data_IF_158660378016
#
_entry.id   IF_158660378016
#
_cell.length_a   1.000
_cell.length_b   1.000
_cell.length_c   1.000
_cell.angle_alpha   90.00
_cell.angle_beta   90.00
_cell.angle_gamma   90.00
#
_symmetry.space_group_name_H-M   'P 1'
#
loop_
_entity.id
_entity.type
_entity.pdbx_description
1 polymer ?
#
# COMPACT_ATOMS: atom_id res chain seq x y z
N UNK A 1 4.75 -0.93 38.55
CA UNK A 1 4.10 -0.28 37.97
C UNK A 1 4.14 -0.29 36.29
N UNK A 2 4.97 -0.73 35.65
CA UNK A 2 5.67 -0.71 34.36
C UNK A 2 5.02 -2.11 33.73
N UNK A 3 4.22 -2.62 33.50
CA UNK A 3 3.93 -3.37 32.09
C UNK A 3 2.58 -3.82 31.32
N UNK A 4 1.69 -2.36 30.73
CA UNK A 4 0.80 -2.48 30.48
C UNK A 4 0.48 -1.80 29.28
N UNK A 5 1.78 -1.44 28.62
CA UNK A 5 1.95 -0.66 27.45
C UNK A 5 2.73 -1.71 26.33
N UNK A 6 2.40 -3.09 26.29
CA UNK A 6 3.37 -3.67 25.33
C UNK A 6 2.28 -4.28 24.17
N UNK A 7 0.63 -4.34 24.47
CA UNK A 7 -0.12 -5.15 23.75
C UNK A 7 -1.30 -4.10 23.00
N UNK A 8 -0.63 -3.32 22.79
CA UNK A 8 -2.02 -2.17 22.20
C UNK A 8 -1.55 -1.57 20.85
N UNK A 9 -0.80 -1.94 20.12
CA UNK A 9 0.47 -1.09 19.24
C UNK A 9 -1.10 -1.24 17.77
N UNK A 10 -2.20 -1.48 17.74
CA UNK A 10 -2.74 -1.04 16.58
C UNK A 10 -2.30 1.16 16.52
N UNK A 11 -1.77 1.11 15.28
CA UNK A 11 -0.98 2.42 14.61
C UNK A 11 -2.28 3.39 14.53
N UNK A 12 -2.49 4.06 16.00
CA UNK A 12 -3.13 5.01 16.39
C UNK A 12 -2.85 6.38 15.07
N UNK A 13 -3.68 6.35 14.63
CA UNK A 13 -3.31 7.54 13.66
C UNK A 13 -4.79 8.90 13.73
N UNK A 14 -4.10 10.27 14.49
CA UNK A 14 -5.43 10.90 14.62
C UNK A 14 -5.91 11.29 13.69
N UNK A 15 -7.39 11.58 13.32
CA UNK A 15 -8.05 11.71 12.35
C UNK A 15 -7.39 12.90 11.65
N UNK A 16 -6.84 13.83 11.89
CA UNK A 16 -6.51 14.62 11.63
C UNK A 16 -5.76 14.27 10.50
N UNK A 17 -4.56 13.94 10.90
CA UNK A 17 -3.52 13.08 10.24
C UNK A 17 -3.95 12.09 8.89
N UNK A 18 -4.76 11.80 9.43
CA UNK A 18 -5.68 10.28 7.89
C UNK A 18 -6.34 11.33 7.40
N UNK A 19 -6.91 13.32 7.60
CA UNK A 19 -7.54 13.85 6.59
C UNK A 19 -6.35 14.10 5.82
N UNK A 20 -5.27 14.88 6.45
CA UNK A 20 -3.98 15.45 5.64
C UNK A 20 -3.70 14.57 4.54
N UNK A 21 -3.44 13.03 5.22
CA UNK A 21 -2.88 12.22 4.30
C UNK A 21 -3.50 11.58 3.17
N UNK A 22 -5.03 11.74 3.07
CA UNK A 22 -5.85 10.68 2.32
C UNK A 22 -5.39 11.14 0.93
N UNK A 23 -4.88 12.29 0.38
CA UNK A 23 -4.61 12.58 -0.94
C UNK A 23 -3.72 11.88 -1.45
N UNK A 24 -2.22 12.01 -0.85
CA UNK A 24 -1.07 10.85 -0.84
C UNK A 24 -1.73 10.03 -1.26
N UNK A 25 -2.53 9.37 -0.18
CA UNK A 25 -2.88 7.87 -0.32
C UNK A 25 -3.60 7.79 -1.28
N UNK A 26 -4.22 8.23 -1.76
CA UNK A 26 -5.01 7.72 -3.15
C UNK A 26 -4.25 7.78 -4.32
N UNK A 27 -3.49 9.31 -4.36
CA UNK A 27 -2.40 9.69 -5.45
C UNK A 27 -1.43 8.42 -5.62
N UNK A 28 -1.54 7.33 -4.93
CA UNK A 28 -0.12 6.67 -5.13
C UNK A 28 -0.58 5.55 -5.70
N UNK A 29 -2.44 5.15 -5.39
CA UNK A 29 -2.78 3.84 -5.98
C UNK A 29 -3.12 4.00 -7.75
N UNK A 30 -3.01 5.52 -7.80
CA UNK A 30 -3.62 5.59 -9.17
C UNK A 30 -2.54 4.93 -10.84
N UNK A 31 -1.30 5.31 -10.28
CA UNK A 31 -0.54 4.78 -11.31
C UNK A 31 0.89 4.61 -10.79
N UNK A 32 1.82 3.65 -11.06
CA UNK A 32 3.10 3.95 -10.63
C UNK A 32 4.04 5.18 -10.54
N UNK A 33 3.63 6.30 -11.39
CA UNK A 33 4.32 7.57 -11.64
C UNK A 33 3.61 8.56 -10.33
N UNK A 34 2.32 8.08 -9.80
CA UNK A 34 1.57 8.65 -8.78
C UNK A 34 1.63 7.93 -7.67
N UNK A 35 2.72 6.92 -7.62
CA UNK A 35 2.82 6.45 -6.16
C UNK A 35 4.59 6.87 -6.46
N UNK A 36 4.80 7.31 -7.11
CA UNK A 36 6.66 7.88 -7.01
C UNK A 36 6.41 9.61 -6.30
N UNK A 37 5.51 10.09 -7.08
CA UNK A 37 4.85 11.54 -6.89
C UNK A 37 4.77 11.07 -5.09
N UNK A 38 3.41 10.34 -4.93
CA UNK A 38 3.57 10.29 -3.63
C UNK A 38 4.52 10.08 -2.59
N UNK A 39 5.25 9.51 -2.89
CA UNK A 39 6.40 8.94 -2.01
C UNK A 39 7.37 10.55 -1.47
N UNK A 40 7.75 11.18 -2.98
CA UNK A 40 8.22 12.24 -2.80
C UNK A 40 7.52 13.47 -1.67
N UNK A 41 6.38 13.21 -2.30
CA UNK A 41 5.76 14.28 -0.97
C UNK A 41 5.18 14.14 0.29
N UNK A 42 5.41 12.79 0.68
CA UNK A 42 5.48 12.20 1.91
C UNK A 42 6.65 12.17 2.55
N UNK A 43 7.80 12.44 1.84
CA UNK A 43 9.28 12.64 2.41
C UNK A 43 9.22 13.99 3.64
N UNK A 44 8.16 14.90 2.88
CA UNK A 44 8.44 16.41 3.82
C UNK A 44 7.26 16.19 4.41
N UNK A 45 6.10 15.70 4.44
CA UNK A 45 5.14 16.30 5.03
C UNK A 45 4.99 14.73 6.68
N UNK A 46 5.85 13.46 5.85
CA UNK A 46 6.40 12.60 6.83
C UNK A 46 4.87 11.89 7.41
N UNK A 47 3.65 11.84 6.91
CA UNK A 47 2.59 11.57 7.34
C UNK A 47 1.97 9.88 7.66
N UNK A 48 1.78 9.34 8.65
CA UNK A 48 2.03 8.04 8.73
C UNK A 48 0.64 7.63 7.98
N UNK A 49 -0.85 7.58 7.80
CA UNK A 49 -1.34 7.46 7.00
C UNK A 49 -1.48 7.15 5.92
N UNK A 50 -0.54 8.61 5.01
CA UNK A 50 -0.16 8.18 3.63
C UNK A 50 0.83 7.66 3.56
N UNK A 51 2.10 6.65 4.32
CA UNK A 51 3.26 6.58 4.63
C UNK A 51 2.74 4.95 4.24
N UNK A 52 1.83 4.72 5.27
CA UNK A 52 1.11 3.01 5.08
C UNK A 52 0.64 2.71 3.79
N UNK A 53 -0.28 4.06 3.10
CA UNK A 53 -0.62 3.08 1.92
C UNK A 53 -0.29 3.36 0.64
N UNK A 54 1.43 4.24 0.59
CA UNK A 54 2.08 4.54 -0.18
C UNK A 54 2.76 2.97 -0.25
N UNK A 55 3.61 2.95 0.99
CA UNK A 55 4.01 1.29 1.17
C UNK A 55 3.56 0.46 0.54
N UNK A 56 2.04 0.12 0.79
CA UNK A 56 0.74 -1.08 -0.04
C UNK A 56 1.09 -0.76 -1.23
N UNK A 57 0.37 0.39 -1.94
CA UNK A 57 0.48 0.37 -3.19
C UNK A 57 2.13 0.33 -4.25
N UNK A 58 3.32 0.94 -3.90
CA UNK A 58 4.15 0.61 -3.75
C UNK A 58 4.84 -0.55 -4.14
N UNK A 59 4.40 -1.87 -2.89
CA UNK A 59 4.43 -2.60 -3.47
C UNK A 59 3.77 -3.86 -3.86
N UNK A 60 2.26 -3.59 -4.43
CA UNK A 60 1.50 -4.36 -5.42
C UNK A 60 1.76 -3.41 -6.56
N UNK A 61 2.31 -2.59 -7.00
CA UNK A 61 2.67 -2.04 -8.48
C UNK A 61 4.39 -2.91 -8.57
N UNK A 62 5.21 -2.74 -7.58
CA UNK A 62 6.46 -4.05 -7.50
C UNK A 62 6.17 -5.39 -7.75
N UNK A 63 4.73 -5.76 -7.13
CA UNK A 63 5.26 -7.41 -7.15
C UNK A 63 4.35 -7.39 -8.57
N UNK A 64 3.52 -6.31 -9.55
CA UNK A 64 2.98 -6.54 -9.94
C UNK A 64 4.22 -6.40 -11.26
N UNK A 65 4.66 -5.76 -11.17
CA UNK A 65 5.48 -5.90 -12.68
C UNK A 65 6.67 -7.09 -12.39
N UNK A 66 7.02 -7.28 -11.34
CA UNK A 66 8.01 -8.82 -11.29
C UNK A 66 7.68 -9.87 -11.64
N UNK A 67 6.25 -9.98 -11.03
CA UNK A 67 5.32 -11.04 -11.33
C UNK A 67 4.79 -10.85 -13.16
N UNK A 68 4.72 -9.99 -13.47
CA UNK A 68 4.27 -9.64 -15.60
C UNK A 68 5.06 -10.45 -15.82
N UNK A 69 6.45 -10.20 -15.93
CA UNK A 69 7.21 -10.68 -16.83
C UNK A 69 7.20 -12.34 -17.21
N UNK A 70 7.03 -13.11 -16.02
CA UNK A 70 6.88 -14.13 -15.95
C UNK A 70 6.28 -14.65 -16.28
N UNK A 71 4.26 -14.59 -15.74
CA UNK A 71 3.53 -14.72 -16.93
C UNK A 71 3.33 -14.22 -17.99
N UNK A 72 4.07 -13.12 -18.41
CA UNK A 72 4.65 -12.99 -20.22
C UNK A 72 4.78 -14.04 -21.59
N UNK A 73 5.98 -14.59 -20.53
CA UNK A 73 6.10 -16.11 -20.75
C UNK A 73 5.38 -17.09 -21.58
N UNK A 74 4.02 -17.19 -20.58
CA UNK A 74 2.72 -17.94 -20.78
C UNK A 74 2.01 -17.44 -21.72
N UNK A 75 2.25 -18.09 -22.97
CA UNK A 75 1.24 -17.92 -23.92
C UNK A 75 -0.03 -18.52 -23.81
N UNK A 76 -1.18 -18.09 -22.85
CA UNK A 76 -1.89 -18.44 -22.09
C UNK A 76 -3.23 -17.18 -21.79
N UNK A 77 -4.03 -16.82 -22.32
CA UNK A 77 -4.96 -16.29 -22.25
C UNK A 77 -5.71 -16.23 -20.36
N UNK A 78 -5.48 -17.77 -20.11
CA UNK A 78 -5.81 -17.85 -19.01
C UNK A 78 -5.42 -17.73 -17.66
N UNK A 79 -3.92 -17.47 -18.05
CA UNK A 79 -3.02 -17.38 -17.39
C UNK A 79 -2.73 -15.89 -16.90
N UNK A 80 -2.67 -14.96 -18.29
CA UNK A 80 -2.55 -13.79 -18.27
C UNK A 80 -4.16 -13.24 -17.34
N UNK A 81 -5.23 -13.42 -17.67
CA UNK A 81 -6.22 -13.26 -16.89
C UNK A 81 -6.76 -13.01 -15.84
N UNK A 82 -6.21 -14.51 -15.30
CA UNK A 82 -6.24 -14.75 -13.51
C UNK A 82 -5.13 -14.16 -12.99
N UNK A 83 -4.26 -13.84 -13.50
CA UNK A 83 -3.21 -12.72 -13.13
C UNK A 83 -3.33 -11.40 -12.84
N UNK A 84 -4.12 -10.88 -13.77
CA UNK A 84 -4.83 -9.49 -13.67
C UNK A 84 -5.84 -9.20 -12.63
N UNK A 85 -6.89 -10.36 -13.33
CA UNK A 85 -7.73 -10.46 -11.65
C UNK A 85 -7.44 -10.46 -10.35
N UNK A 86 -6.50 -11.65 -9.87
CA UNK A 86 -5.57 -11.65 -8.68
C UNK A 86 -5.16 -10.07 -8.33
N UNK A 87 -4.16 -9.45 -9.22
CA UNK A 87 -3.48 -8.01 -8.78
C UNK A 87 -4.47 -7.27 -8.76
N UNK A 88 -5.96 -7.13 -9.43
CA UNK A 88 -6.77 -6.29 -9.19
C UNK A 88 -7.19 -6.23 -8.58
N UNK A 89 -7.36 -7.55 -7.71
CA UNK A 89 -8.36 -7.30 -6.55
C UNK A 89 -7.71 -6.99 -5.16
N UNK A 90 -6.41 -7.27 -5.52
CA UNK A 90 -5.33 -6.77 -4.50
C UNK A 90 -5.42 -5.32 -4.38
N UNK A 91 -5.30 -5.31 -5.39
CA UNK A 91 -5.49 -2.98 -5.81
C UNK A 91 -6.75 -2.46 -5.25
N UNK A 92 -7.66 -3.36 -5.95
CA UNK A 92 -8.74 -2.73 -4.68
C UNK A 92 -8.74 -2.70 -3.25
N UNK A 93 -8.39 -4.01 -2.91
CA UNK A 93 -8.48 -4.04 -1.95
C UNK A 93 -7.71 -2.89 -0.67
N UNK A 94 -6.87 -2.60 -1.31
CA UNK A 94 -5.44 -1.53 -0.55
C UNK A 94 -6.23 -0.06 -1.00
N UNK A 95 -7.20 -0.21 -2.15
CA UNK A 95 -7.92 1.45 -2.68
C UNK A 95 -8.77 1.81 -1.60
N UNK A 96 -9.72 1.11 -1.83
CA UNK A 96 -10.97 0.46 -0.81
C UNK A 96 -10.45 0.87 0.90
N UNK A 97 -9.49 0.91 0.86
CA UNK A 97 -9.01 1.06 2.30
C UNK A 97 -8.53 2.29 2.79
N UNK A 98 -7.88 3.22 1.52
CA UNK A 98 -7.19 4.19 1.66
C UNK A 98 -8.82 5.81 1.34
N UNK A 99 -9.70 5.18 0.76
CA UNK A 99 -10.81 5.91 0.48
C UNK A 99 -11.85 5.80 1.52
N UNK A 100 -11.88 4.55 2.86
CA UNK A 100 -12.31 4.28 4.00
C UNK A 100 -11.64 4.88 5.61
N UNK A 101 -10.89 5.73 5.34
CA UNK A 101 -10.12 6.54 6.40
C UNK A 101 -9.56 5.46 7.26
N UNK A 102 -9.20 4.37 7.18
CA UNK A 102 -8.84 3.07 8.08
C UNK A 102 -7.80 2.57 7.46
N UNK A 103 -6.99 2.05 8.46
CA UNK A 103 -5.71 1.76 8.23
C UNK A 103 -6.12 -0.01 8.30
N UNK A 104 -5.76 -0.27 6.58
CA UNK A 104 -6.68 -1.75 6.54
C UNK A 104 -5.46 -2.83 5.90
N UNK A 105 -4.47 -3.37 6.32
CA UNK A 105 -3.30 -3.99 5.97
C UNK A 105 -3.85 -5.22 4.79
N UNK A 106 -3.30 -4.72 3.87
CA UNK A 106 -3.51 -6.11 2.55
C UNK A 106 -3.51 -7.48 2.98
N UNK A 107 -4.47 -9.03 3.37
CA UNK A 107 -4.19 -9.89 3.93
C UNK A 107 -3.14 -10.04 2.92
N UNK A 108 -2.28 -11.42 4.08
CA UNK A 108 -1.11 -12.34 3.85
C UNK A 108 0.02 -11.27 3.05
N UNK A 109 0.06 -10.54 2.20
CA UNK A 109 0.97 -9.96 1.48
C UNK A 109 1.37 -8.51 2.14
N UNK A 110 -0.19 -7.88 2.78
CA UNK A 110 0.66 -6.44 3.23
C UNK A 110 1.55 -6.19 4.12
N UNK A 111 1.70 -7.17 5.09
CA UNK A 111 2.39 -6.89 6.36
C UNK A 111 4.01 -7.06 5.61
N UNK A 112 3.98 -7.89 4.36
CA UNK A 112 5.79 -7.54 4.19
C UNK A 112 6.02 -6.68 3.26
N UNK A 113 5.18 -6.00 2.64
CA UNK A 113 5.10 -4.69 2.29
C UNK A 113 5.50 -3.86 3.05
N UNK A 114 4.41 -3.33 4.82
CA UNK A 114 4.76 -2.42 5.60
C UNK A 114 6.28 -2.69 5.89
N UNK A 115 6.92 -3.87 6.00
CA UNK A 115 8.27 -4.59 6.46
C UNK A 115 9.79 -4.30 5.51
N UNK A 116 9.63 -4.44 4.12
CA UNK A 116 10.54 -4.55 3.12
C UNK A 116 10.19 -2.88 2.72
N UNK A 117 9.23 -1.75 2.90
CA UNK A 117 9.32 -0.22 2.67
C UNK A 117 9.37 0.34 3.47
N UNK A 118 10.12 0.20 5.20
CA UNK A 118 9.66 0.42 6.26
C UNK A 118 10.49 1.82 6.19
N UNK A 119 11.35 2.29 5.31
CA UNK A 119 12.48 3.08 4.99
C UNK A 119 11.70 4.24 3.78
N UNK A 120 11.04 3.71 3.40
CA UNK A 120 10.21 4.84 1.94
C UNK A 120 9.45 5.72 1.89
N UNK A 121 8.91 5.70 3.01
CA UNK A 121 8.07 7.10 3.19
C UNK A 121 7.07 7.48 4.39
N UNK A 122 8.16 7.58 5.63
CA UNK A 122 7.65 7.73 6.92
C UNK A 122 7.92 6.00 7.64
#
# INVERSE_FOLDING_TARGET
MQDSRKNDTKLFIPAQEVKDGKTMAVIAHITVIGCLIAIFMNMDQKNKYAGFYIKQAFGVHLLFYALAYFVGMFDSWMITSAFFLCFFILWVFSFVGALSNEIKVLPTVGVYFQKWFNKLSA
#
